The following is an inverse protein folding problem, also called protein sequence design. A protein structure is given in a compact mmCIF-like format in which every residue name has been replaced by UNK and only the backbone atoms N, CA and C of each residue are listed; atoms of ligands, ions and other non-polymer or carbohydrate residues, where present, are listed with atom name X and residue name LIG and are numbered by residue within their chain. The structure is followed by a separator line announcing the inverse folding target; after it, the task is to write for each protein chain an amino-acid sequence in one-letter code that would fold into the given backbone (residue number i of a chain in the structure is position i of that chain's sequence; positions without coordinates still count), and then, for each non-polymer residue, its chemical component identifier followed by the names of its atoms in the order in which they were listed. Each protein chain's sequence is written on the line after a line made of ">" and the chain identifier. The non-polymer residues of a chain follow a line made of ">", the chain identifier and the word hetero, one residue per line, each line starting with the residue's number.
data_IF_430685717934
#
_entry.id   IF_430685717934
#
_cell.length_a   1.000
_cell.length_b   1.000
_cell.length_c   1.000
_cell.angle_alpha   90.00
_cell.angle_beta   90.00
_cell.angle_gamma   90.00
#
_symmetry.space_group_name_H-M   'P 1'
#
loop_
_entity.id
_entity.type
_entity.pdbx_description
1 polymer ?
#
# COMPACT_ATOMS: atom_id res chain seq x y z
N UNK A 1 -12.40 9.39 -49.49
CA UNK A 1 -11.94 8.94 -48.47
C UNK A 1 -12.31 9.02 -47.26
N UNK A 2 -12.71 7.82 -46.73
CA UNK A 2 -13.68 8.06 -45.42
C UNK A 2 -13.48 7.20 -44.10
N UNK A 3 -12.70 5.96 -44.31
CA UNK A 3 -12.32 5.68 -43.01
C UNK A 3 -11.51 6.05 -42.38
N UNK A 4 -10.34 6.40 -42.67
CA UNK A 4 -8.87 6.98 -42.07
C UNK A 4 -9.09 7.97 -41.39
N UNK A 5 -10.06 8.86 -41.93
CA UNK A 5 -10.17 10.40 -40.94
C UNK A 5 -11.38 9.77 -39.30
N UNK A 6 -12.13 8.58 -39.26
CA UNK A 6 -12.33 8.28 -38.14
C UNK A 6 -11.71 7.91 -37.09
N UNK A 7 -10.80 6.82 -37.79
CA UNK A 7 -9.33 6.30 -37.00
C UNK A 7 -8.27 7.67 -36.37
N UNK A 8 -8.23 8.58 -37.20
CA UNK A 8 -7.01 9.20 -36.71
C UNK A 8 -8.52 10.24 -35.89
N UNK A 9 -9.43 10.22 -35.97
CA UNK A 9 -10.39 11.25 -34.92
C UNK A 9 -9.93 10.29 -33.52
N UNK A 10 -10.65 9.07 -33.72
CA UNK A 10 -10.58 8.39 -32.50
C UNK A 10 -9.42 8.33 -31.41
N UNK A 11 -8.02 7.90 -32.42
CA UNK A 11 -6.81 7.87 -32.18
C UNK A 11 -6.75 9.50 -30.90
N UNK A 12 -6.74 10.64 -31.80
CA UNK A 12 -6.50 12.14 -31.11
C UNK A 12 -7.45 11.65 -30.09
N UNK A 13 -8.92 11.67 -29.62
CA UNK A 13 -9.39 11.71 -28.88
C UNK A 13 -9.08 10.22 -27.53
N UNK A 14 -8.83 9.62 -28.08
CA UNK A 14 -7.91 8.37 -26.96
C UNK A 14 -6.86 9.41 -26.29
N UNK A 15 -5.92 9.31 -26.80
CA UNK A 15 -4.88 10.04 -26.62
C UNK A 15 -4.72 11.51 -25.79
N UNK A 16 -5.88 12.21 -26.14
CA UNK A 16 -6.38 13.21 -24.63
C UNK A 16 -6.90 12.85 -23.71
N UNK A 17 -7.88 11.53 -23.83
CA UNK A 17 -8.38 11.25 -22.41
C UNK A 17 -7.24 10.25 -21.88
N UNK A 18 -6.28 9.52 -22.45
CA UNK A 18 -4.90 9.27 -22.01
C UNK A 18 -4.05 10.12 -20.95
N UNK A 19 -4.26 11.43 -21.83
CA UNK A 19 -3.15 12.49 -21.20
C UNK A 19 -3.76 12.88 -20.04
N UNK A 20 -5.14 13.06 -20.26
CA UNK A 20 -5.69 14.00 -18.99
C UNK A 20 -5.67 12.62 -17.60
N UNK A 21 -6.05 11.37 -18.05
CA UNK A 21 -6.06 10.44 -16.81
C UNK A 21 -4.37 10.55 -16.57
N UNK A 22 -3.49 10.28 -17.24
CA UNK A 22 -2.16 10.54 -16.87
C UNK A 22 -1.82 11.72 -15.90
N UNK A 23 -2.10 12.70 -16.33
CA UNK A 23 -2.37 14.34 -15.65
C UNK A 23 -2.67 13.73 -13.97
N UNK A 24 -3.65 13.15 -14.07
CA UNK A 24 -4.07 13.08 -12.63
C UNK A 24 -3.73 11.99 -11.87
N UNK A 25 -3.55 10.72 -12.12
CA UNK A 25 -2.94 9.81 -11.20
C UNK A 25 -1.79 9.20 -12.06
N UNK A 26 -1.21 10.06 -12.80
CA UNK A 26 0.13 9.37 -12.77
C UNK A 26 0.43 8.87 -14.29
N UNK A 27 1.84 8.91 -15.27
CA UNK A 27 1.86 8.81 -16.43
C UNK A 27 1.61 7.24 -17.09
N UNK A 28 1.47 6.34 -16.12
CA UNK A 28 1.76 5.10 -16.31
C UNK A 28 -0.20 4.45 -16.13
N UNK A 29 -0.64 4.90 -15.57
CA UNK A 29 -2.08 4.87 -15.28
C UNK A 29 -2.62 5.68 -17.03
N UNK A 30 -1.97 6.92 -17.31
CA UNK A 30 -2.98 7.16 -18.15
C UNK A 30 -2.24 6.32 -19.59
N UNK A 31 -1.10 5.63 -19.89
CA UNK A 31 -1.08 4.48 -20.38
C UNK A 31 -1.87 2.96 -20.82
N UNK A 32 -2.15 2.82 -19.40
CA UNK A 32 -3.00 1.67 -19.33
C UNK A 32 -4.75 1.69 -19.71
N UNK A 33 -5.26 2.99 -19.23
CA UNK A 33 -6.48 4.06 -20.44
C UNK A 33 -6.18 3.79 -22.07
N UNK A 34 -4.96 4.27 -22.03
CA UNK A 34 -5.05 4.10 -23.66
C UNK A 34 -5.21 2.59 -24.26
N UNK A 35 -4.14 1.44 -23.91
CA UNK A 35 -4.20 0.32 -23.91
C UNK A 35 -5.31 -0.47 -23.78
N UNK A 36 -6.14 0.37 -22.72
CA UNK A 36 -7.78 -0.58 -22.16
C UNK A 36 -9.22 0.02 -23.72
N UNK A 37 -8.67 1.36 -23.62
CA UNK A 37 -9.92 1.97 -25.02
C UNK A 37 -9.71 1.13 -26.18
N UNK A 38 -8.44 1.18 -26.36
CA UNK A 38 -8.32 0.67 -28.09
C UNK A 38 -8.65 -1.09 -27.73
N UNK A 39 -8.62 -1.65 -26.83
CA UNK A 39 -9.06 -3.23 -26.55
C UNK A 39 -10.59 -3.30 -26.34
N UNK A 40 -10.94 -2.49 -25.56
CA UNK A 40 -12.49 -2.35 -25.75
C UNK A 40 -13.13 -1.73 -27.04
N UNK A 41 -12.68 -0.55 -27.26
CA UNK A 41 -13.60 0.15 -28.59
C UNK A 41 -13.33 -1.23 -29.89
N UNK A 42 -11.88 -1.85 -29.83
CA UNK A 42 -11.98 -3.12 -31.22
C UNK A 42 -13.04 -4.06 -30.41
N UNK A 43 -13.16 -4.75 -29.51
CA UNK A 43 -14.33 -5.73 -29.14
C UNK A 43 -15.67 -5.05 -29.29
N UNK A 44 -15.48 -3.56 -28.68
CA UNK A 44 -17.15 -3.18 -29.31
C UNK A 44 -17.96 -3.08 -30.77
N UNK A 45 -16.70 -2.56 -32.02
CA UNK A 45 -16.30 -2.79 -33.27
C UNK A 45 -16.96 -4.24 -33.97
N UNK A 46 -16.00 -5.06 -33.07
CA UNK A 46 -16.19 -6.21 -33.85
C UNK A 46 -17.72 -6.98 -33.37
N UNK A 47 -18.05 -6.99 -32.36
CA UNK A 47 -19.73 -6.96 -31.55
C UNK A 47 -20.86 -6.35 -32.32
N UNK A 48 -20.64 -4.98 -32.56
CA UNK A 48 -21.84 -4.67 -33.57
C UNK A 48 -21.49 -4.38 -34.95
N UNK A 49 -20.68 -4.47 -35.34
CA UNK A 49 -20.58 -5.30 -36.81
C UNK A 49 -20.95 -6.55 -36.85
N UNK A 50 -21.32 -7.80 -35.76
CA UNK A 50 -21.41 -9.00 -35.97
C UNK A 50 -23.42 -8.81 -36.12
N UNK A 51 -23.95 -7.80 -34.80
CA UNK A 51 -24.92 -7.70 -34.78
C UNK A 51 -25.72 -6.62 -36.18
N UNK A 52 -25.34 -5.89 -36.18
CA UNK A 52 -25.91 -5.07 -37.38
C UNK A 52 -25.30 -5.33 -39.09
N UNK A 53 -24.97 -6.67 -39.05
CA UNK A 53 -24.81 -7.34 -40.36
C UNK A 53 -23.74 -6.47 -41.17
N UNK A 54 -22.83 -5.74 -40.79
CA UNK A 54 -21.58 -5.40 -41.22
C UNK A 54 -21.95 -3.74 -41.42
N UNK A 55 -22.59 -3.30 -40.89
CA UNK A 55 -23.20 -1.55 -41.08
C UNK A 55 -22.21 -0.83 -40.18
N UNK A 56 -21.06 -0.59 -41.00
CA UNK A 56 -19.52 0.15 -40.41
C UNK A 56 -19.95 1.61 -39.62
N UNK A 57 -21.02 2.17 -40.36
CA UNK A 57 -21.65 3.40 -39.40
C UNK A 57 -21.68 3.37 -37.81
N UNK A 58 -22.48 2.37 -37.90
CA UNK A 58 -22.91 2.08 -36.51
C UNK A 58 -21.64 1.38 -35.49
N UNK A 59 -20.60 0.74 -36.63
CA UNK A 59 -19.93 0.47 -35.26
C UNK A 59 -18.58 1.81 -35.06
N UNK A 60 -18.63 2.38 -35.92
CA UNK A 60 -17.69 3.43 -35.75
C UNK A 60 -18.27 4.34 -34.54
N UNK A 61 -19.47 4.93 -34.72
CA UNK A 61 -19.91 5.57 -33.83
C UNK A 61 -19.76 4.87 -32.37
N UNK A 62 -20.34 3.69 -31.78
CA UNK A 62 -20.33 2.90 -31.05
C UNK A 62 -18.79 2.93 -29.76
N UNK A 63 -17.93 2.71 -31.05
CA UNK A 63 -16.17 2.93 -30.45
C UNK A 63 -15.76 4.09 -30.04
N UNK A 64 -16.88 5.01 -29.68
CA UNK A 64 -16.44 6.20 -28.94
C UNK A 64 -16.94 6.27 -27.74
N UNK A 65 -17.98 5.46 -27.54
CA UNK A 65 -18.28 5.14 -25.98
C UNK A 65 -17.19 4.50 -24.82
N UNK A 66 -16.76 3.86 -25.43
CA UNK A 66 -14.90 3.96 -24.65
C UNK A 66 -14.60 4.92 -23.88
N UNK A 67 -14.01 5.33 -24.77
CA UNK A 67 -13.18 7.13 -24.69
C UNK A 67 -14.14 8.50 -23.49
N UNK A 68 -15.23 8.23 -23.99
CA UNK A 68 -16.54 8.68 -23.06
C UNK A 68 -16.46 8.68 -22.03
N UNK A 69 -16.47 7.52 -21.70
CA UNK A 69 -16.78 6.51 -20.62
C UNK A 69 -15.28 6.55 -19.68
N UNK A 70 -14.21 6.61 -20.62
CA UNK A 70 -13.11 6.25 -19.84
C UNK A 70 -12.78 8.25 -19.74
N UNK A 71 -13.29 9.23 -19.85
CA UNK A 71 -12.87 10.20 -19.83
C UNK A 71 -13.40 10.29 -18.50
N UNK A 72 -14.75 10.25 -18.00
CA UNK A 72 -16.07 10.32 -16.48
C UNK A 72 -14.95 9.37 -15.84
N UNK A 73 -14.65 8.30 -16.25
CA UNK A 73 -14.03 7.53 -14.98
C UNK A 73 -12.80 8.30 -14.43
N UNK A 74 -11.83 8.44 -15.39
CA UNK A 74 -10.72 9.37 -15.42
C UNK A 74 -10.63 10.77 -14.45
N UNK A 75 -12.32 11.56 -14.90
CA UNK A 75 -12.50 12.63 -13.89
C UNK A 75 -12.97 12.39 -12.54
N UNK A 76 -13.44 11.14 -11.85
CA UNK A 76 -14.14 10.98 -11.49
C UNK A 76 -13.49 10.13 -10.20
N UNK A 77 -12.47 9.84 -10.93
CA UNK A 77 -10.68 8.77 -9.49
C UNK A 77 -10.73 10.37 -8.79
N UNK A 78 -9.99 9.78 -7.75
CA UNK A 78 -9.32 10.83 -6.80
C UNK A 78 -8.13 11.11 -6.93
N UNK A 79 -7.49 12.48 -6.77
CA UNK A 79 -6.31 12.56 -6.60
C UNK A 79 -5.44 11.83 -5.99
N UNK A 80 -3.96 11.84 -5.89
CA UNK A 80 -3.26 11.31 -4.76
C UNK A 80 -3.62 11.55 -3.31
N UNK A 81 -2.68 13.43 -3.78
CA UNK A 81 -3.52 14.36 -2.29
C UNK A 81 -4.55 14.19 -1.54
N UNK A 82 -5.97 13.69 -2.27
CA UNK A 82 -6.99 13.61 -1.95
C UNK A 82 -6.72 12.38 -1.00
N UNK A 83 -6.38 11.30 -1.43
CA UNK A 83 -6.37 9.72 -1.13
C UNK A 83 -5.70 10.27 0.06
N UNK A 84 -4.13 10.80 0.33
CA UNK A 84 -3.66 10.91 1.33
C UNK A 84 -4.50 11.74 2.35
N UNK A 85 -5.46 12.46 1.82
CA UNK A 85 -6.01 13.56 3.49
C UNK A 85 -7.26 12.15 3.75
N UNK A 86 -7.69 11.58 3.11
CA UNK A 86 -8.82 10.63 3.66
C UNK A 86 -7.93 9.24 4.04
N UNK A 87 -7.17 8.43 3.53
CA UNK A 87 -6.57 7.28 3.63
C UNK A 87 -5.61 7.62 4.84
N UNK A 88 -4.52 8.53 5.07
CA UNK A 88 -3.89 9.24 6.02
C UNK A 88 -2.67 8.92 5.14
N UNK A 89 -2.58 8.15 4.04
CA UNK A 89 -1.24 7.86 2.87
C UNK A 89 -1.59 7.60 1.63
N UNK A 90 -0.92 7.87 0.61
CA UNK A 90 -0.90 7.80 -0.96
C UNK A 90 0.35 6.94 -0.98
N UNK A 91 0.40 7.32 -2.79
CA UNK A 91 2.07 6.53 -3.24
C UNK A 91 2.95 8.16 -3.14
N UNK A 92 2.86 9.24 -3.13
CA UNK A 92 3.45 10.42 -3.20
C UNK A 92 3.44 11.12 -1.86
N UNK A 93 1.90 11.31 -1.45
CA UNK A 93 1.65 11.93 0.12
C UNK A 93 0.98 11.32 1.05
N UNK A 94 1.56 11.88 2.15
CA UNK A 94 0.91 11.67 3.69
C UNK A 94 0.52 12.72 4.31
N UNK A 95 -0.67 12.66 5.60
CA UNK A 95 -1.43 13.46 5.54
C UNK A 95 -0.44 14.07 7.10
N UNK A 96 -0.35 14.97 6.61
CA UNK A 96 0.35 15.85 8.61
C UNK A 96 -0.67 15.35 9.76
N UNK A 97 0.48 15.13 10.52
CA UNK A 97 -0.56 15.11 11.83
C UNK A 97 -0.68 16.05 12.46
N UNK A 98 -0.25 16.86 12.15
CA UNK A 98 -0.79 18.53 13.56
C UNK A 98 -2.18 18.98 12.41
N UNK A 99 -1.74 19.11 11.30
CA UNK A 99 -2.80 20.30 10.54
C UNK A 99 -3.69 19.45 9.39
N UNK A 100 -3.78 18.00 9.30
CA UNK A 100 -4.35 16.95 8.53
C UNK A 100 -4.23 17.10 7.25
N UNK A 101 -3.02 18.26 6.79
CA UNK A 101 -2.97 18.83 5.19
C UNK A 101 -2.17 17.42 4.38
N UNK A 102 -2.61 17.37 3.46
CA UNK A 102 -1.67 16.74 2.41
C UNK A 102 -0.41 17.46 2.23
N UNK A 103 0.90 16.44 2.70
CA UNK A 103 1.93 16.94 2.56
C UNK A 103 3.10 15.65 1.67
N UNK A 104 3.83 16.05 1.10
CA UNK A 104 5.00 15.08 0.40
C UNK A 104 5.47 13.83 1.50
N UNK A 105 6.16 12.66 0.91
CA UNK A 105 5.99 12.05 2.38
C UNK A 105 7.89 12.13 2.55
N UNK A 106 8.67 12.86 1.87
CA UNK A 106 9.69 13.47 1.72
C UNK A 106 9.95 14.63 2.87
N UNK A 107 8.64 14.98 3.00
CA UNK A 107 8.05 16.26 3.60
C UNK A 107 9.04 16.86 5.34
N UNK A 108 9.94 16.96 5.84
CA UNK A 108 10.77 17.40 7.06
C UNK A 108 9.61 18.08 7.66
N UNK A 109 9.29 19.37 6.92
CA UNK A 109 8.19 20.19 7.62
C UNK A 109 7.02 20.71 6.96
N UNK A 110 5.92 20.94 7.54
CA UNK A 110 4.60 21.09 6.48
C UNK A 110 4.85 22.30 6.55
N UNK A 111 4.46 22.70 5.13
CA UNK A 111 4.31 24.15 4.38
C UNK A 111 3.25 25.10 4.90
N UNK A 112 2.27 24.11 5.67
CA UNK A 112 0.86 25.35 5.92
C UNK A 112 0.60 25.11 7.34
N UNK A 113 1.54 24.55 8.08
CA UNK A 113 1.52 24.65 9.64
C UNK A 113 3.09 25.36 10.11
N UNK A 114 3.96 25.22 9.59
CA UNK A 114 5.30 24.42 9.77
C UNK A 114 6.00 23.56 10.71
N UNK A 115 4.92 22.75 11.31
CA UNK A 115 5.30 21.66 12.63
C UNK A 115 6.49 20.96 11.50
N UNK A 116 7.71 20.77 12.43
CA UNK A 116 7.96 19.59 12.13
C UNK A 116 7.76 18.21 12.08
N UNK A 117 7.07 17.59 10.80
CA UNK A 117 6.58 16.67 11.21
C UNK A 117 7.28 15.14 10.66
N UNK A 118 9.03 14.83 10.64
CA UNK A 118 9.86 13.91 11.00
C UNK A 118 9.92 13.50 12.27
N UNK A 119 10.18 14.44 13.07
CA UNK A 119 10.29 13.70 14.54
C UNK A 119 8.86 12.67 15.01
N UNK A 120 7.72 13.21 14.94
CA UNK A 120 6.41 12.38 15.04
C UNK A 120 6.54 11.34 14.12
N UNK A 121 7.08 11.24 13.20
CA UNK A 121 6.82 10.08 12.10
C UNK A 121 7.85 9.02 12.77
N UNK A 122 9.11 9.47 13.16
CA UNK A 122 10.39 8.55 13.57
C UNK A 122 9.61 7.85 15.00
N UNK A 123 8.94 8.70 15.82
CA UNK A 123 8.17 8.41 17.06
C UNK A 123 7.57 7.22 16.68
N UNK A 124 6.31 7.64 16.09
CA UNK A 124 5.08 6.32 15.19
C UNK A 124 5.81 5.09 15.51
N UNK A 125 6.65 5.37 14.00
CA UNK A 125 7.91 3.80 13.54
C UNK A 125 8.53 3.41 14.71
N UNK A 126 9.01 3.73 15.58
CA UNK A 126 9.48 3.31 16.62
C UNK A 126 8.45 3.13 17.92
N UNK A 127 7.37 3.47 17.73
CA UNK A 127 6.00 2.80 18.89
C UNK A 127 5.24 2.05 18.05
N UNK A 128 5.39 1.67 16.81
CA UNK A 128 4.97 0.49 15.66
C UNK A 128 5.82 -0.53 16.57
N UNK A 129 6.18 -1.02 16.59
CA UNK A 129 7.19 -1.94 16.90
C UNK A 129 6.48 -3.50 17.54
N UNK A 130 6.48 -4.40 16.67
CA UNK A 130 5.82 -5.86 17.26
C UNK A 130 6.66 -6.90 17.21
N UNK A 131 6.85 -7.89 18.53
CA UNK A 131 8.10 -9.22 18.12
C UNK A 131 7.28 -10.08 16.84
N UNK A 132 6.47 -10.17 16.34
CA UNK A 132 6.01 -10.81 15.38
C UNK A 132 7.03 -10.83 14.13
N UNK A 133 7.20 -9.21 14.25
CA UNK A 133 7.76 -8.78 12.85
C UNK A 133 9.42 -9.34 12.66
N UNK A 134 9.96 -9.75 14.24
CA UNK A 134 11.27 -10.78 13.99
C UNK A 134 11.45 -12.17 13.49
N UNK A 135 12.19 -12.29 12.44
CA UNK A 135 12.26 -13.58 11.83
C UNK A 135 12.13 -14.88 13.06
N UNK A 136 11.55 -15.63 12.84
CA UNK A 136 10.91 -16.93 13.90
C UNK A 136 13.12 -17.44 14.26
N UNK A 137 13.34 -17.71 13.18
CA UNK A 137 15.06 -18.47 13.05
C UNK A 137 15.87 -17.34 14.12
N UNK A 138 15.77 -16.10 14.65
CA UNK A 138 16.76 -15.15 14.89
C UNK A 138 15.85 -15.66 16.33
N UNK A 139 15.29 -16.33 17.19
CA UNK A 139 15.08 -16.54 18.12
C UNK A 139 15.83 -18.56 18.81
N UNK A 140 16.25 -18.73 17.62
CA UNK A 140 17.12 -20.31 18.02
C UNK A 140 18.32 -20.76 17.05
N UNK A 141 19.06 -21.66 17.79
CA UNK A 141 20.55 -21.67 17.47
C UNK A 141 20.33 -23.41 17.26
N UNK A 142 20.86 -24.04 15.53
CA UNK A 142 20.70 -25.09 15.74
C UNK A 142 22.39 -25.86 16.18
N UNK A 143 21.98 -27.01 17.12
CA UNK A 143 23.35 -27.70 17.02
C UNK A 143 23.06 -29.21 16.38
N UNK A 144 24.03 -30.13 17.10
CA UNK A 144 24.01 -31.28 16.24
C UNK A 144 23.15 -32.06 17.76
N UNK A 145 22.57 -31.93 18.38
CA UNK A 145 21.49 -32.53 19.19
C UNK A 145 20.33 -32.14 19.26
N UNK A 146 20.04 -30.83 18.87
CA UNK A 146 18.69 -30.14 19.17
C UNK A 146 18.71 -28.69 18.63
N UNK A 147 17.25 -27.73 19.52
CA UNK A 147 17.81 -26.33 19.26
C UNK A 147 17.85 -25.85 20.53
N UNK A 148 18.67 -24.89 20.44
CA UNK A 148 18.82 -24.09 21.84
C UNK A 148 18.39 -22.58 21.79
N UNK A 149 18.05 -21.77 22.72
CA UNK A 149 17.43 -20.83 22.73
C UNK A 149 18.57 -19.47 22.38
N UNK A 150 18.40 -18.83 21.53
CA UNK A 150 18.97 -17.44 20.87
C UNK A 150 18.11 -16.29 22.44
N UNK A 151 19.37 -16.32 23.56
CA UNK A 151 18.99 -15.49 24.55
C UNK A 151 19.00 -14.04 24.38
N UNK A 152 20.40 -13.69 23.07
CA UNK A 152 20.54 -11.94 23.08
C UNK A 152 19.54 -11.86 22.42
N UNK A 153 19.00 -12.45 21.31
CA UNK A 153 17.43 -11.73 20.18
C UNK A 153 16.24 -11.67 21.00
N UNK A 154 16.00 -12.57 22.33
CA UNK A 154 14.97 -12.42 23.44
C UNK A 154 15.36 -10.93 23.57
N UNK A 155 16.37 -10.71 24.33
CA UNK A 155 16.81 -9.93 25.07
C UNK A 155 16.56 -8.24 24.22
N UNK A 156 16.50 -8.49 23.22
CA UNK A 156 17.02 -7.25 21.83
C UNK A 156 15.11 -7.12 21.42
N UNK A 157 14.81 -8.03 21.24
CA UNK A 157 13.36 -7.99 21.02
C UNK A 157 12.96 -7.22 22.58
N UNK A 158 12.40 -7.71 23.82
CA UNK A 158 12.04 -7.15 24.78
C UNK A 158 12.56 -5.17 24.90
N UNK A 159 14.00 -5.48 24.78
CA UNK A 159 14.42 -4.09 25.08
C UNK A 159 13.45 -3.14 23.87
N UNK A 160 13.31 -3.25 22.49
CA UNK A 160 12.58 -2.89 21.66
C UNK A 160 11.21 -2.58 22.18
N UNK A 161 10.66 -3.28 22.54
CA UNK A 161 9.26 -3.35 23.56
C UNK A 161 9.02 -2.20 24.64
N UNK A 162 10.13 -2.33 25.19
CA UNK A 162 10.14 -1.22 26.26
C UNK A 162 10.67 -0.11 25.77
N UNK A 163 11.10 0.18 24.55
CA UNK A 163 11.91 1.70 24.46
C UNK A 163 9.64 1.83 23.18
N UNK A 164 9.14 0.95 22.94
CA UNK A 164 8.16 1.17 22.06
C UNK A 164 6.98 2.03 23.12
N UNK A 165 7.56 1.59 24.28
CA UNK A 165 5.95 1.49 25.31
C UNK A 165 6.86 2.21 26.91
N UNK A 166 7.09 3.62 26.85
CA UNK A 166 8.09 4.47 27.80
C UNK A 166 6.84 4.76 28.89
N UNK A 167 7.31 4.34 30.19
CA UNK A 167 5.99 4.41 31.09
C UNK A 167 4.82 3.28 31.20
N UNK A 168 5.31 2.41 30.53
CA UNK A 168 4.24 0.81 30.93
C UNK A 168 4.31 0.65 31.89
N UNK A 169 3.57 -0.44 32.41
CA UNK A 169 4.00 -1.35 33.67
C UNK A 169 4.67 -2.64 32.63
N UNK A 170 5.12 -3.42 33.19
CA UNK A 170 5.50 -4.91 32.71
C UNK A 170 3.93 -5.66 32.68
N UNK A 171 3.52 -5.93 33.53
CA UNK A 171 2.20 -6.43 33.39
C UNK A 171 1.53 -6.07 31.99
N UNK A 172 1.36 -4.77 31.88
CA UNK A 172 0.61 -4.67 30.78
C UNK A 172 1.26 -4.44 29.79
N UNK A 173 2.53 -4.94 29.51
CA UNK A 173 3.54 -5.18 28.32
C UNK A 173 2.90 -6.67 28.18
N UNK A 174 3.40 -7.68 29.18
CA UNK A 174 2.85 -8.92 28.67
C UNK A 174 1.55 -9.31 28.21
N UNK A 175 0.40 -8.44 28.64
CA UNK A 175 -1.15 -8.55 28.14
C UNK A 175 -1.01 -7.91 26.94
N UNK A 176 -0.27 -7.10 26.16
CA UNK A 176 -0.21 -6.34 25.64
C UNK A 176 0.18 -6.95 24.39
N UNK A 177 1.42 -7.73 24.38
CA UNK A 177 2.00 -8.77 23.34
C UNK A 177 1.74 -9.90 23.22
N UNK A 178 0.32 -10.35 24.36
CA UNK A 178 0.29 -11.98 24.52
C UNK A 178 0.25 -12.42 23.34
N UNK A 179 -0.52 -11.81 22.21
CA UNK A 179 -1.16 -12.82 21.03
C UNK A 179 0.21 -12.91 19.91
N UNK A 180 1.12 -11.72 20.13
CA UNK A 180 2.41 -12.09 19.34
C UNK A 180 2.94 -12.84 19.77
N UNK A 181 3.53 -12.81 21.19
CA UNK A 181 4.48 -13.60 21.69
C UNK A 181 4.06 -15.35 21.40
N UNK A 182 2.59 -15.07 21.70
CA UNK A 182 1.84 -16.72 21.68
C UNK A 182 2.33 -17.58 20.00
N UNK A 183 2.15 -16.17 19.32
CA UNK A 183 2.40 -16.91 18.16
C UNK A 183 3.79 -17.31 17.10
N UNK A 184 4.73 -16.31 17.60
CA UNK A 184 6.67 -16.59 18.06
C UNK A 184 6.27 -17.81 18.40
N UNK A 185 5.66 -18.17 19.50
CA UNK A 185 5.79 -19.81 20.19
C UNK A 185 5.71 -20.71 19.18
N UNK A 186 4.17 -20.56 19.10
CA UNK A 186 3.49 -21.53 18.09
C UNK A 186 4.67 -22.14 16.72
N UNK A 187 5.64 -21.08 16.39
CA UNK A 187 5.97 -21.09 15.00
C UNK A 187 7.39 -21.65 15.48
N UNK A 188 7.97 -21.80 16.70
CA UNK A 188 9.19 -22.27 17.16
C UNK A 188 9.15 -24.22 17.28
N UNK A 189 10.24 -24.41 17.07
CA UNK A 189 10.80 -25.61 17.43
C UNK A 189 9.96 -25.99 18.89
N UNK A 190 9.29 -27.50 19.16
CA UNK A 190 8.61 -27.80 20.49
C UNK A 190 9.37 -27.99 21.45
N UNK A 191 10.63 -28.07 21.37
CA UNK A 191 12.05 -28.59 22.51
C UNK A 191 11.70 -27.22 23.34
N UNK A 192 11.98 -25.60 22.96
CA UNK A 192 12.53 -24.67 23.15
C UNK A 192 11.43 -23.55 23.48
N UNK A 193 10.21 -24.01 23.32
CA UNK A 193 9.03 -23.15 23.14
C UNK A 193 8.78 -22.78 24.98
N UNK A 194 8.82 -23.41 25.82
CA UNK A 194 8.61 -22.93 27.08
C UNK A 194 10.15 -22.50 27.51
N UNK A 195 11.11 -22.72 27.36
CA UNK A 195 12.18 -22.04 27.85
C UNK A 195 12.21 -20.33 26.67
N UNK A 196 12.49 -20.10 25.72
CA UNK A 196 11.60 -18.68 25.21
C UNK A 196 10.51 -17.80 25.51
N UNK A 197 9.62 -18.52 25.85
CA UNK A 197 8.46 -18.18 27.02
C UNK A 197 9.06 -17.69 28.75
N UNK A 198 9.48 -18.76 29.10
CA UNK A 198 10.24 -18.10 30.78
C UNK A 198 11.48 -17.31 30.51
N UNK A 199 12.28 -17.34 29.59
CA UNK A 199 13.24 -16.03 29.10
C UNK A 199 12.65 -14.88 28.87
N UNK A 200 11.65 -14.84 28.01
CA UNK A 200 11.17 -13.48 27.72
C UNK A 200 10.34 -12.64 28.97
N UNK A 201 9.72 -13.90 29.72
CA UNK A 201 9.27 -13.48 31.11
C UNK A 201 10.02 -12.63 31.99
N UNK A 202 11.28 -13.40 32.15
CA UNK A 202 12.38 -12.76 33.01
C UNK A 202 12.97 -11.42 32.00
N UNK A 203 12.80 -11.69 31.37
CA UNK A 203 13.49 -9.87 30.64
C UNK A 203 12.67 -8.87 30.52
N UNK A 204 11.62 -9.05 30.50
CA UNK A 204 10.56 -7.77 31.02
C UNK A 204 10.33 -7.84 32.28
N UNK A 205 10.76 -8.87 33.25
CA UNK A 205 10.49 -8.37 34.84
C UNK A 205 9.35 -8.82 35.47
N UNK A 206 8.80 -9.96 34.82
CA UNK A 206 7.93 -10.95 35.80
C UNK A 206 8.64 -12.38 35.94
#
# INVERSE_FOLDING_TARGET
>A
MEPIFGFIIYAIVAIVVSVVAGKRNGALIGFCYLIAMCVVSFGIVVLTSNITNGNGIIAGFMAFTAPLFGLIIALSTSTDERKAIINGESVEYKKCPFCAEAIRKEAIKCKHCGSDVQAKMQAEEKNSFRPIDMPIESFFIMRKGGFDVNEYNIKSMVEKIKIANPNVDNSLIINRYKDDIRSIRAKLPPQIRDEFYEKYKHWVGE
#
